data_IF_901595957380
#
_entry.id   IF_901595957380
#
_cell.length_a   1.000
_cell.length_b   1.000
_cell.length_c   1.000
_cell.angle_alpha   90.00
_cell.angle_beta   90.00
_cell.angle_gamma   90.00
#
_symmetry.space_group_name_H-M   'P 1'
#
loop_
_entity.id
_entity.type
_entity.pdbx_description
1 polymer ?
#
# COMPACT_ATOMS: atom_id res chain seq x y z
N UNK A 1 -51.97 -15.15 11.26
CA UNK A 1 -51.21 -15.06 9.96
C UNK A 1 -50.49 -13.08 9.87
N UNK A 2 -51.64 -12.16 9.61
CA UNK A 2 -50.77 -10.82 9.73
C UNK A 2 -50.73 -10.13 10.70
N UNK A 3 -50.61 -10.68 11.90
CA UNK A 3 -50.29 -10.05 13.23
C UNK A 3 -48.44 -10.46 13.47
N UNK A 4 -48.37 -12.28 13.01
CA UNK A 4 -47.27 -12.46 13.00
C UNK A 4 -46.36 -11.47 11.72
N UNK A 5 -46.50 -11.14 10.63
CA UNK A 5 -45.69 -10.95 9.94
C UNK A 5 -45.37 -9.74 10.41
N UNK A 6 -46.60 -8.62 10.66
CA UNK A 6 -46.71 -7.51 11.27
C UNK A 6 -45.27 -6.97 12.35
N UNK A 7 -45.15 -8.14 13.49
CA UNK A 7 -43.99 -8.58 14.17
C UNK A 7 -42.87 -8.80 13.71
N UNK A 8 -42.86 -9.35 12.41
CA UNK A 8 -41.71 -10.10 11.87
C UNK A 8 -40.89 -9.00 11.36
N UNK A 9 -42.37 -8.08 10.43
CA UNK A 9 -41.68 -7.05 10.15
C UNK A 9 -40.98 -5.52 10.93
N UNK A 10 -41.40 -5.56 11.84
CA UNK A 10 -41.31 -4.56 13.13
C UNK A 10 -39.41 -5.09 13.39
N UNK A 11 -39.30 -6.53 14.27
CA UNK A 11 -38.64 -7.15 14.22
C UNK A 11 -36.80 -7.05 13.26
N UNK A 12 -37.25 -7.08 11.43
CA UNK A 12 -36.67 -6.70 10.67
C UNK A 12 -35.70 -5.44 10.24
N UNK A 13 -36.54 -4.27 10.48
CA UNK A 13 -36.73 -2.79 10.41
C UNK A 13 -36.00 -2.50 11.64
N UNK A 14 -35.79 -2.77 12.62
CA UNK A 14 -34.83 -2.74 13.82
C UNK A 14 -33.58 -3.13 13.73
N UNK A 15 -33.75 -4.52 13.46
CA UNK A 15 -32.52 -4.96 13.38
C UNK A 15 -31.55 -4.23 11.99
N UNK A 16 -32.35 -4.21 11.14
CA UNK A 16 -31.44 -3.46 10.00
C UNK A 16 -31.09 -1.83 10.24
N UNK A 17 -31.91 -1.48 10.92
CA UNK A 17 -31.83 -0.21 11.40
C UNK A 17 -30.25 0.40 12.33
N UNK A 18 -29.97 -0.34 13.30
CA UNK A 18 -29.17 -0.86 13.90
C UNK A 18 -28.06 -1.11 13.01
N UNK A 19 -28.09 -1.87 12.21
CA UNK A 19 -27.31 -1.97 11.07
C UNK A 19 -26.49 -0.98 10.24
N UNK A 20 -27.55 -0.37 9.73
CA UNK A 20 -27.86 0.27 9.02
C UNK A 20 -26.86 1.47 9.84
N UNK A 21 -27.09 2.13 10.94
CA UNK A 21 -26.45 3.44 11.48
C UNK A 21 -25.40 2.66 11.85
N UNK A 22 -24.71 1.62 12.16
CA UNK A 22 -23.18 1.67 12.65
C UNK A 22 -22.47 1.99 10.75
N UNK A 23 -23.03 1.42 9.53
CA UNK A 23 -22.40 1.43 8.15
C UNK A 23 -22.31 2.48 8.20
N UNK A 24 -23.41 3.90 9.14
CA UNK A 24 -23.32 5.32 8.20
C UNK A 24 -22.66 6.05 9.01
N UNK A 25 -21.83 5.58 10.09
CA UNK A 25 -20.63 5.85 10.86
C UNK A 25 -19.47 5.81 10.33
N UNK A 26 -19.46 4.25 10.36
CA UNK A 26 -17.85 3.43 9.46
C UNK A 26 -17.53 4.47 7.91
N UNK A 27 -18.67 4.33 7.11
CA UNK A 27 -18.17 4.71 5.92
C UNK A 27 -17.39 6.21 5.82
N UNK A 28 -18.15 7.61 6.80
CA UNK A 28 -17.52 8.24 6.93
C UNK A 28 -15.88 8.19 6.97
N UNK A 29 -15.85 7.16 8.15
CA UNK A 29 -14.33 7.20 8.95
C UNK A 29 -13.15 6.28 7.62
N UNK A 30 -13.65 5.83 6.99
CA UNK A 30 -13.08 4.78 6.25
C UNK A 30 -12.66 5.60 4.84
N UNK A 31 -13.47 6.71 4.73
CA UNK A 31 -12.82 7.66 3.22
C UNK A 31 -12.11 8.59 3.94
N UNK A 32 -12.14 8.61 4.92
CA UNK A 32 -10.83 9.86 5.84
C UNK A 32 -9.80 9.53 6.10
N UNK A 33 -10.05 7.84 6.73
CA UNK A 33 -8.29 6.92 6.36
C UNK A 33 -7.92 6.81 5.89
N UNK A 34 -8.52 6.33 4.28
CA UNK A 34 -7.73 6.20 2.85
C UNK A 34 -7.49 7.61 2.70
N UNK A 35 -7.95 8.87 2.78
CA UNK A 35 -7.61 10.31 2.43
C UNK A 35 -6.30 10.83 3.23
N UNK A 36 -6.26 10.30 4.72
CA UNK A 36 -4.89 10.27 5.66
C UNK A 36 -3.94 9.50 5.09
N UNK A 37 -3.99 8.24 4.60
CA UNK A 37 -2.49 6.89 3.92
C UNK A 37 -2.13 7.93 2.64
N UNK A 38 -3.50 8.28 1.93
CA UNK A 38 -2.64 8.94 0.61
C UNK A 38 -1.96 10.14 0.58
N UNK A 39 -2.49 10.95 1.70
CA UNK A 39 -2.04 12.45 2.06
C UNK A 39 -0.21 11.53 2.92
N UNK A 40 -0.16 10.81 3.55
CA UNK A 40 1.15 10.24 4.52
C UNK A 40 2.30 9.72 3.09
N UNK A 41 1.39 9.11 2.14
CA UNK A 41 2.28 8.54 0.64
C UNK A 41 2.75 9.80 0.11
N UNK A 42 2.46 10.89 -0.45
CA UNK A 42 2.49 12.06 -0.60
C UNK A 42 3.56 12.75 0.01
N UNK A 43 3.34 12.52 1.41
CA UNK A 43 4.53 12.83 2.29
C UNK A 43 5.86 12.50 2.37
N UNK A 44 5.57 10.97 2.15
CA UNK A 44 6.80 9.94 1.78
C UNK A 44 7.73 10.39 0.91
N UNK A 45 6.65 10.49 -0.27
CA UNK A 45 7.60 11.10 -1.72
C UNK A 45 8.33 12.20 -1.25
N UNK A 46 8.06 13.13 -0.66
CA UNK A 46 8.79 14.51 -0.43
C UNK A 46 9.66 14.40 0.78
N UNK A 47 9.76 12.80 1.19
CA UNK A 47 10.62 12.98 2.55
C UNK A 47 10.65 13.75 3.79
N UNK A 48 8.98 13.96 3.99
CA UNK A 48 8.25 14.43 5.24
C UNK A 48 8.09 13.14 6.10
N UNK A 49 8.96 12.33 6.27
CA UNK A 49 8.98 11.18 7.41
C UNK A 49 7.44 11.28 8.40
N UNK A 50 8.07 12.46 9.42
CA UNK A 50 7.84 12.74 10.53
C UNK A 50 6.28 12.97 10.50
N UNK A 51 5.77 14.00 9.40
CA UNK A 51 4.69 14.29 9.04
C UNK A 51 3.86 12.83 8.35
N UNK A 52 4.66 12.17 7.73
CA UNK A 52 3.96 11.27 6.90
C UNK A 52 3.44 9.82 8.23
N UNK A 53 4.48 9.97 9.01
CA UNK A 53 4.05 9.03 10.45
C UNK A 53 2.91 9.62 11.37
N UNK A 54 2.63 11.10 11.60
CA UNK A 54 1.46 11.48 12.28
C UNK A 54 0.00 11.25 11.31
N UNK A 55 0.41 11.20 9.92
CA UNK A 55 -0.76 11.19 8.97
C UNK A 55 -1.55 9.57 9.32
N UNK A 56 -0.13 8.85 9.13
CA UNK A 56 -0.38 7.69 9.07
C UNK A 56 -1.66 7.11 10.52
N UNK A 57 -0.77 7.34 11.76
CA UNK A 57 -1.19 7.35 12.61
C UNK A 57 -2.92 8.03 13.18
N UNK A 58 -2.93 8.88 12.43
CA UNK A 58 -4.38 9.27 12.67
C UNK A 58 -5.25 8.52 11.79
N UNK A 59 -4.87 7.73 10.94
CA UNK A 59 -5.63 6.32 9.74
C UNK A 59 -5.34 5.32 10.63
N UNK A 60 -4.45 5.18 11.14
CA UNK A 60 -4.98 4.10 12.24
C UNK A 60 -5.85 4.06 13.43
N UNK A 61 -6.08 5.30 14.09
CA UNK A 61 -6.94 5.45 14.85
C UNK A 61 -8.74 5.60 14.26
N UNK A 62 -8.75 6.29 13.31
CA UNK A 62 -9.88 5.68 12.46
C UNK A 62 -10.30 4.44 12.19
N UNK A 63 -9.52 3.22 11.97
CA UNK A 63 -9.18 2.10 11.64
C UNK A 63 -9.95 1.49 13.13
N UNK A 64 -9.42 1.55 13.74
CA UNK A 64 -9.51 1.07 15.23
C UNK A 64 -11.17 1.35 15.58
N UNK A 65 -11.29 2.79 15.69
CA UNK A 65 -12.94 3.19 16.02
C UNK A 65 -13.62 2.55 14.92
N UNK A 66 -13.43 2.28 13.58
CA UNK A 66 -14.44 1.34 12.42
C UNK A 66 -14.65 0.58 13.17
N UNK A 67 -13.97 -0.32 13.49
CA UNK A 67 -13.43 -1.84 14.48
C UNK A 67 -14.57 -1.64 15.36
N UNK A 68 -14.21 -1.17 16.33
CA UNK A 68 -15.10 -1.04 17.54
C UNK A 68 -16.73 -0.29 17.11
N UNK A 69 -17.06 0.11 16.56
CA UNK A 69 -18.30 0.56 15.90
C UNK A 69 -19.20 -0.60 15.19
N UNK A 70 -17.92 -1.47 14.62
CA UNK A 70 -18.51 -2.66 13.56
C UNK A 70 -18.44 -3.80 14.23
N UNK A 71 -17.45 -4.02 15.65
CA UNK A 71 -18.05 -5.34 16.51
C UNK A 71 -19.03 -6.34 16.38
N UNK A 72 -20.36 -6.28 16.48
CA UNK A 72 -21.76 -6.48 16.17
C UNK A 72 -21.95 -6.87 14.96
N UNK A 73 -21.26 -6.12 13.90
CA UNK A 73 -21.77 -6.08 12.79
C UNK A 73 -20.62 -7.05 11.40
N UNK A 74 -19.98 -8.14 11.80
CA UNK A 74 -19.10 -8.69 11.24
C UNK A 74 -19.02 -8.69 9.79
N UNK A 75 -20.12 -8.45 8.79
CA UNK A 75 -20.36 -8.62 7.88
C UNK A 75 -20.48 -7.36 6.95
N UNK A 76 -20.27 -5.85 7.73
CA UNK A 76 -20.10 -4.95 7.45
C UNK A 76 -18.83 -4.68 7.63
N UNK A 77 -18.11 -5.22 8.71
CA UNK A 77 -16.48 -4.96 8.81
C UNK A 77 -15.44 -5.77 7.85
N UNK A 78 -16.30 -6.50 7.26
CA UNK A 78 -15.63 -7.46 5.68
C UNK A 78 -16.13 -6.56 4.87
N UNK A 79 -16.73 -5.69 4.47
CA UNK A 79 -17.13 -5.31 3.19
C UNK A 79 -16.23 -4.47 2.83
N UNK A 80 -16.32 -4.51 1.32
CA UNK A 80 -15.43 -3.75 0.83
C UNK A 80 -14.52 -2.34 1.10
N UNK A 81 -15.48 -1.58 1.24
CA UNK A 81 -15.17 -0.49 2.27
C UNK A 81 -14.15 -0.35 3.31
N UNK A 82 -14.01 -1.35 4.26
CA UNK A 82 -13.41 -1.51 5.15
C UNK A 82 -12.02 -2.00 4.61
N UNK A 83 -12.27 -3.21 4.10
CA UNK A 83 -10.55 -3.80 3.53
C UNK A 83 -9.97 -2.97 2.20
N UNK A 84 -10.52 -2.15 1.93
CA UNK A 84 -10.44 -1.00 1.28
C UNK A 84 -9.63 -0.43 2.25
N UNK A 85 -9.95 0.38 3.29
CA UNK A 85 -9.36 1.30 4.17
C UNK A 85 -7.86 0.71 4.88
N UNK A 86 -8.24 -0.65 4.88
CA UNK A 86 -6.85 -1.43 5.74
C UNK A 86 -6.09 -1.73 4.71
N UNK A 87 -6.03 -1.95 3.76
CA UNK A 87 -5.12 -2.10 2.42
C UNK A 87 -4.60 -0.87 2.15
N UNK A 88 -5.08 0.06 1.99
CA UNK A 88 -4.56 1.66 2.18
C UNK A 88 -3.76 1.96 3.44
N UNK A 89 -3.94 1.66 4.55
CA UNK A 89 -2.76 1.68 5.19
C UNK A 89 -1.73 0.69 5.61
N UNK A 90 -2.26 -0.66 4.84
CA UNK A 90 -1.01 -1.33 4.89
C UNK A 90 0.12 -1.12 3.39
N UNK A 91 0.09 -0.77 2.82
CA UNK A 91 0.68 0.19 1.39
C UNK A 91 1.39 1.50 2.35
N UNK A 92 0.25 2.50 2.88
CA UNK A 92 1.25 3.70 3.44
C UNK A 92 2.28 3.66 4.44
N UNK A 93 1.77 2.81 5.13
CA UNK A 93 2.67 2.01 6.19
C UNK A 93 4.22 1.35 5.84
N UNK A 94 3.70 0.50 5.30
CA UNK A 94 4.87 -0.43 4.38
C UNK A 94 5.67 0.65 3.37
N UNK A 95 5.22 1.56 2.39
CA UNK A 95 6.14 2.46 1.80
C UNK A 95 6.51 3.22 2.83
N UNK A 96 6.11 3.99 3.82
CA UNK A 96 6.90 4.64 4.50
C UNK A 96 8.57 4.49 5.19
N UNK A 97 7.92 2.76 6.01
CA UNK A 97 9.17 2.32 6.33
C UNK A 97 10.56 2.12 5.44
N UNK A 98 10.05 1.24 4.20
CA UNK A 98 10.88 0.85 3.56
C UNK A 98 11.46 2.04 2.56
N UNK A 99 11.01 3.51 2.70
CA UNK A 99 11.60 4.93 2.35
C UNK A 99 12.74 5.03 3.04
N UNK A 100 12.47 4.82 4.45
CA UNK A 100 13.80 4.96 5.70
C UNK A 100 14.20 3.69 5.50
N UNK A 101 14.38 3.08 4.74
CA UNK A 101 15.27 1.35 5.75
C UNK A 101 15.04 0.68 6.53
N UNK A 102 13.71 1.05 7.03
CA UNK A 102 12.67 0.13 8.27
C UNK A 102 12.46 -1.25 8.01
N UNK A 103 12.07 -2.03 8.78
CA UNK A 103 11.74 -2.69 9.11
C UNK A 103 9.92 -2.78 8.71
N UNK A 104 9.44 -3.76 7.76
CA UNK A 104 7.93 -3.75 7.42
C UNK A 104 7.57 -3.89 8.40
N UNK A 105 6.01 -3.20 8.79
CA UNK A 105 5.15 -3.51 9.25
C UNK A 105 4.37 -4.59 9.37
N UNK A 106 4.37 -5.57 10.67
CA UNK A 106 3.22 -6.45 10.46
C UNK A 106 2.04 -6.64 10.43
N UNK A 107 0.78 -7.01 9.87
CA UNK A 107 -0.07 -7.24 9.59
C UNK A 107 -0.95 -7.06 11.16
N UNK A 108 -0.48 -7.90 12.13
CA UNK A 108 -0.76 -7.42 13.60
C UNK A 108 -0.78 -6.58 13.85
N UNK A 109 0.26 -5.61 13.76
CA UNK A 109 0.84 -4.53 14.44
C UNK A 109 0.31 -3.34 14.34
N UNK A 110 -0.70 -3.05 12.64
CA UNK A 110 -1.63 -2.85 12.15
C UNK A 110 -2.82 -2.82 12.23
N UNK A 111 -2.85 -4.25 12.92
CA UNK A 111 -4.07 -4.41 13.71
C UNK A 111 -5.44 -4.55 12.63
N UNK A 112 -4.59 -5.40 10.87
CA UNK A 112 -5.67 -5.67 9.99
C UNK A 112 -5.55 -6.65 9.54
N UNK A 113 -6.39 -7.22 8.54
CA UNK A 113 -6.67 -8.77 8.19
C UNK A 113 -5.47 -8.83 7.22
N UNK A 114 -5.16 -9.93 7.01
CA UNK A 114 -3.62 -10.80 5.92
C UNK A 114 -4.24 -10.49 4.43
N UNK A 115 -5.90 -10.22 4.49
CA UNK A 115 -5.81 -10.08 2.47
C UNK A 115 -5.98 -8.66 2.33
N UNK A 116 -6.07 -7.31 2.89
CA UNK A 116 -5.69 -6.40 2.95
C UNK A 116 -4.40 -5.57 3.28
N UNK A 117 -3.75 -6.64 3.73
CA UNK A 117 -2.02 -6.41 3.99
C UNK A 117 -1.54 -6.76 2.99
N UNK A 118 -1.58 -7.89 2.43
CA UNK A 118 -0.96 -8.71 1.28
C UNK A 118 -0.95 -7.86 -0.17
N UNK A 119 -2.41 -7.48 -0.65
CA UNK A 119 -3.07 -6.05 -1.29
C UNK A 119 -2.01 -4.97 -1.11
N UNK A 120 -2.25 -4.41 -0.05
CA UNK A 120 -1.64 -3.34 0.73
C UNK A 120 -0.07 -3.43 -0.18
N UNK A 121 0.71 -4.84 0.37
CA UNK A 121 2.00 -4.77 0.13
C UNK A 121 2.24 -4.81 -1.68
N UNK A 122 1.39 -5.52 -2.16
CA UNK A 122 1.42 -5.38 -3.98
C UNK A 122 1.29 -3.81 -4.37
N UNK A 123 0.57 -3.18 -3.97
CA UNK A 123 -0.09 -1.67 -3.75
C UNK A 123 1.37 -0.93 -4.27
N UNK A 124 2.04 -1.28 -2.91
CA UNK A 124 3.30 -0.72 -2.31
C UNK A 124 4.31 -0.96 -3.27
N UNK A 125 4.60 -1.58 -4.07
CA UNK A 125 5.30 -1.72 -5.51
C UNK A 125 5.45 -0.70 -6.37
N UNK A 126 4.28 -0.34 -6.51
CA UNK A 126 3.77 1.17 -7.29
C UNK A 126 4.75 1.96 -6.81
N UNK A 127 4.11 2.50 -5.44
CA UNK A 127 4.87 3.67 -4.78
C UNK A 127 6.38 3.86 -5.26
N UNK A 128 7.04 2.26 -4.70
CA UNK A 128 8.38 2.20 -4.92
C UNK A 128 9.31 2.69 -6.19
N UNK A 129 8.32 1.97 -7.18
CA UNK A 129 8.53 2.24 -8.33
C UNK A 129 8.55 3.94 -8.92
N UNK A 130 7.50 4.92 -8.70
CA UNK A 130 7.58 6.18 -8.18
C UNK A 130 8.94 6.57 -7.73
N UNK A 131 9.15 6.23 -6.68
CA UNK A 131 10.29 7.19 -5.44
C UNK A 131 11.47 6.29 -6.28
N UNK A 132 11.49 5.30 -6.87
CA UNK A 132 12.78 5.06 -7.76
C UNK A 132 13.09 5.82 -9.47
N UNK A 133 11.86 6.14 -9.71
CA UNK A 133 12.03 7.05 -11.16
C UNK A 133 12.35 8.76 -10.46
N UNK A 134 11.88 9.06 -9.75
CA UNK A 134 12.14 10.18 -8.52
C UNK A 134 13.55 9.95 -8.41
N UNK A 135 14.42 8.61 -7.84
CA UNK A 135 16.00 8.94 -7.35
C UNK A 135 16.66 8.65 -8.29
N UNK A 136 15.99 8.41 -9.38
CA UNK A 136 17.13 7.79 -11.36
C UNK A 136 17.38 9.12 -11.59
N UNK A 137 16.13 10.56 -11.30
CA UNK A 137 16.30 11.66 -11.99
C UNK A 137 16.97 13.12 -11.29
N UNK A 138 17.16 12.59 -9.81
CA UNK A 138 18.25 13.10 -9.16
C UNK A 138 19.72 12.29 -9.20
N UNK A 139 20.03 11.15 -10.44
CA UNK A 139 21.05 10.55 -9.99
C UNK A 139 21.44 9.28 -9.07
N UNK A 140 20.42 9.25 -8.23
CA UNK A 140 20.56 8.45 -7.25
C UNK A 140 21.07 7.22 -7.51
N UNK A 141 21.42 6.48 -8.49
CA UNK A 141 21.70 5.17 -8.65
C UNK A 141 21.56 3.83 -8.05
N UNK A 142 22.37 4.37 -6.74
CA UNK A 142 22.51 2.76 -5.51
C UNK A 142 21.77 2.86 -4.65
N UNK A 143 20.71 4.04 -4.54
CA UNK A 143 20.04 3.93 -3.76
C UNK A 143 18.33 3.11 -4.47
N UNK A 144 18.59 2.61 -6.09
CA UNK A 144 17.43 2.58 -6.81
C UNK A 144 17.27 0.65 -6.65
N UNK A 145 18.71 0.56 -6.66
CA UNK A 145 19.19 -0.96 -6.66
C UNK A 145 18.20 -1.42 -5.35
N UNK A 146 18.52 -0.73 -4.15
CA UNK A 146 18.05 -1.15 -3.15
C UNK A 146 16.31 -1.29 -3.05
N UNK A 147 15.67 -0.27 -3.45
CA UNK A 147 14.27 -0.37 -4.02
C UNK A 147 13.87 -1.54 -4.46
N UNK A 148 14.53 -1.97 -5.59
CA UNK A 148 14.35 -2.85 -6.43
C UNK A 148 14.19 -4.35 -5.81
N UNK A 149 15.50 -4.75 -5.30
CA UNK A 149 15.39 -5.42 -4.17
C UNK A 149 14.13 -5.56 -3.09
N UNK A 150 13.93 -4.85 -2.76
CA UNK A 150 12.30 -4.43 -2.07
C UNK A 150 11.04 -5.15 -2.70
N UNK A 151 11.27 -4.94 -4.20
CA UNK A 151 10.04 -5.08 -4.77
C UNK A 151 9.86 -6.40 -5.08
N UNK A 152 11.23 -6.77 -5.44
CA UNK A 152 11.29 -8.33 -5.90
C UNK A 152 10.99 -8.67 -4.62
N UNK A 153 11.23 -8.52 -3.25
CA UNK A 153 10.89 -9.44 -1.79
C UNK A 153 9.98 -9.50 -1.84
N UNK A 154 9.04 -8.18 -2.03
CA UNK A 154 7.49 -8.21 -1.55
C UNK A 154 6.77 -9.34 -2.67
N UNK A 155 7.39 -9.10 -4.32
CA UNK A 155 6.56 -9.84 -5.47
C UNK A 155 6.96 -11.52 -5.28
N UNK A 156 7.88 -11.76 -4.59
CA UNK A 156 8.69 -13.50 -4.18
C UNK A 156 7.72 -13.14 -3.13
N UNK A 157 7.26 -12.43 -2.15
CA UNK A 157 6.08 -13.45 -0.83
C UNK A 157 4.98 -13.57 -1.56
N UNK A 158 4.58 -12.54 -1.88
CA UNK A 158 2.93 -12.45 -2.84
C UNK A 158 2.77 -13.87 -3.68
N UNK A 159 4.04 -13.72 -4.71
CA UNK A 159 3.86 -15.60 -5.11
C UNK A 159 3.82 -17.11 -4.20
N UNK A 160 4.04 -16.65 -3.20
CA UNK A 160 3.74 -18.01 -2.08
C UNK A 160 2.47 -17.81 -1.34
N UNK A 161 1.49 -16.79 -1.81
CA UNK A 161 0.07 -17.04 -1.34
C UNK A 161 -0.68 -17.45 -2.66
N UNK A 162 -0.57 -19.02 -2.46
CA UNK A 162 -1.46 -19.42 -3.47
C UNK A 162 -3.12 -20.06 -2.75
N UNK A 163 -4.04 -18.62 -2.33
CA UNK A 163 -5.10 -19.24 -2.31
C UNK A 163 -6.15 -18.76 -2.80
N UNK A 164 -7.69 -18.75 -3.10
CA UNK A 164 -8.50 -18.74 -3.64
C UNK A 164 -9.30 -17.41 -3.31
N UNK A 165 -9.44 -16.11 -4.45
CA UNK A 165 -9.83 -15.05 -4.52
C UNK A 165 -11.01 -14.41 -3.38
N UNK A 166 -11.68 -15.73 -2.84
CA UNK A 166 -12.55 -15.27 -2.08
C UNK A 166 -11.82 -15.10 -0.84
N UNK A 167 -11.12 -16.12 -0.20
CA UNK A 167 -9.91 -15.76 0.83
C UNK A 167 -9.08 -14.80 0.57
N UNK A 168 -8.34 -14.11 -0.72
CA UNK A 168 -7.38 -13.42 -0.91
C UNK A 168 -7.63 -12.10 -1.05
N UNK A 169 -9.18 -11.39 -1.66
CA UNK A 169 -9.58 -10.49 -2.19
C UNK A 169 -8.89 -10.10 -3.37
N UNK A 170 -8.88 -11.06 -4.58
CA UNK A 170 -8.30 -10.51 -5.83
C UNK A 170 -6.66 -10.66 -5.51
N UNK A 171 -6.54 -11.10 -4.59
CA UNK A 171 -4.46 -11.01 -4.43
C UNK A 171 -3.74 -11.24 -5.59
N UNK A 172 -4.51 -12.29 -6.37
CA UNK A 172 -3.40 -13.07 -7.97
C UNK A 172 -3.39 -11.79 -9.15
N UNK A 173 -4.52 -11.10 -9.00
CA UNK A 173 -4.42 -9.55 -9.63
C UNK A 173 -3.46 -9.06 -9.37
N UNK A 174 -3.36 -8.47 -7.72
CA UNK A 174 -2.21 -7.36 -7.79
C UNK A 174 -0.71 -8.11 -7.71
N UNK A 175 -0.91 -8.92 -7.77
CA UNK A 175 0.46 -10.19 -7.77
C UNK A 175 0.50 -9.59 -9.34
N UNK A 176 0.06 -9.84 -10.21
CA UNK A 176 0.35 -9.90 -11.30
C UNK A 176 0.59 -8.54 -12.20
N UNK A 177 -0.12 -7.33 -11.54
CA UNK A 177 0.29 -6.12 -11.57
C UNK A 177 1.66 -5.79 -11.04
N UNK A 178 1.60 -6.51 -10.08
CA UNK A 178 3.00 -6.23 -9.25
C UNK A 178 4.47 -6.56 -10.23
N UNK A 179 4.14 -7.77 -10.18
CA UNK A 179 5.23 -8.17 -11.62
C UNK A 179 5.58 -7.19 -12.80
N UNK A 180 4.20 -7.13 -13.37
CA UNK A 180 4.50 -6.38 -14.82
C UNK A 180 5.16 -4.67 -14.42
N UNK A 181 4.81 -4.41 -12.86
CA UNK A 181 5.76 -2.99 -12.49
C UNK A 181 7.18 -3.28 -11.94
N UNK A 182 7.40 -4.21 -11.64
CA UNK A 182 8.98 -5.03 -11.14
C UNK A 182 9.47 -5.35 -12.80
N UNK A 183 9.25 -5.53 -13.41
CA UNK A 183 9.96 -5.64 -14.36
C UNK A 183 10.25 -4.50 -15.60
N UNK A 184 9.09 -3.70 -15.06
CA UNK A 184 9.36 -2.55 -16.10
C UNK A 184 10.45 -2.09 -14.91
N UNK A 185 10.13 -1.53 -13.83
CA UNK A 185 11.39 -0.85 -13.33
C UNK A 185 12.76 -1.15 -13.35
N UNK A 186 13.41 -2.99 -13.32
CA UNK A 186 14.31 -3.36 -13.59
C UNK A 186 14.89 -3.06 -14.92
N UNK A 187 14.15 -3.04 -16.24
CA UNK A 187 14.24 -2.58 -17.48
C UNK A 187 15.07 -0.91 -17.16
N UNK A 188 13.80 -0.08 -16.53
CA UNK A 188 13.88 1.27 -16.59
C UNK A 188 15.69 0.95 -16.24
N UNK A 189 16.26 0.51 -14.91
CA UNK A 189 16.96 0.97 -14.00
C UNK A 189 18.63 0.45 -14.64
N UNK A 190 18.37 -0.24 -15.60
CA UNK A 190 19.45 -1.38 -16.52
C UNK A 190 19.69 -0.64 -17.09
N UNK A 191 18.91 0.13 -17.53
CA UNK A 191 19.09 1.49 -18.84
C UNK A 191 19.98 2.53 -18.45
N UNK A 192 19.32 3.10 -16.82
CA UNK A 192 20.53 4.22 -16.48
C UNK A 192 21.59 3.57 -15.77
N UNK A 193 21.83 2.51 -15.68
CA UNK A 193 23.35 2.39 -15.01
C UNK A 193 24.28 1.74 -16.15
N UNK A 194 23.18 1.05 -17.16
CA UNK A 194 24.51 0.90 -18.47
C UNK A 194 24.37 3.14 -19.29
N UNK A 195 23.64 3.53 -19.16
CA UNK A 195 24.07 5.08 -19.36
C UNK A 195 24.98 5.86 -18.55
N UNK A 196 24.85 5.70 -17.69
CA UNK A 196 25.92 6.34 -15.85
C UNK A 196 27.31 5.53 -16.45
N UNK A 197 27.11 4.39 -16.70
CA UNK A 197 29.09 3.62 -16.85
C UNK A 197 29.40 4.10 -18.39
N UNK A 198 28.64 4.35 -19.48
CA UNK A 198 29.40 5.14 -20.29
C UNK A 198 29.75 6.67 -20.38
N UNK A 199 28.94 7.17 -19.45
CA UNK A 199 29.07 8.57 -19.45
C UNK A 199 30.35 8.78 -18.63
N UNK A 200 30.86 7.86 -17.45
CA UNK A 200 32.07 7.59 -16.81
C UNK A 200 33.31 7.20 -17.67
N UNK A 201 32.88 6.23 -18.31
CA UNK A 201 33.94 5.96 -19.75
C UNK A 201 34.44 7.10 -20.83
N UNK A 202 33.14 7.83 -20.85
CA UNK A 202 33.46 8.62 -22.11
C UNK A 202 34.39 10.16 -21.36
N UNK A 203 34.29 10.39 -20.37
CA UNK A 203 35.00 11.06 -18.96
C UNK A 203 36.12 10.81 -18.84
N UNK A 204 36.55 9.52 -18.77
CA UNK A 204 37.88 9.26 -18.30
C UNK A 204 38.72 9.07 -20.04
N UNK A 205 37.79 8.49 -21.13
CA UNK A 205 38.62 8.99 -22.48
C UNK A 205 39.25 10.73 -22.58
N UNK A 206 38.27 11.09 -22.04
CA UNK A 206 38.44 13.14 -22.65
C UNK A 206 40.14 13.23 -21.73
N UNK A 207 39.55 13.02 -20.20
CA UNK A 207 41.03 13.32 -19.71
C UNK A 207 42.05 13.29 -19.47
N UNK A 208 42.10 11.28 -20.42
CA UNK A 208 43.55 10.98 -21.11
C UNK A 208 43.89 11.68 -22.65
N UNK A 209 42.81 12.32 -23.13
CA UNK A 209 43.20 12.80 -24.24
C UNK A 209 43.95 13.81 -24.00
N UNK A 210 43.18 15.04 -22.81
CA UNK A 210 43.80 16.10 -22.49
C UNK A 210 45.04 15.79 -21.82
N UNK A 211 45.44 14.81 -20.95
CA UNK A 211 47.28 14.73 -20.41
C UNK A 211 47.86 14.41 -21.56
N UNK A 212 47.56 14.25 -22.83
CA UNK A 212 48.51 13.83 -24.35
C UNK A 212 48.76 14.97 -24.66
N UNK A 213 48.36 16.02 -24.68
CA UNK A 213 48.57 17.36 -25.58
C UNK A 213 49.37 18.18 -24.21
#
# INVERSE_FOLDING_TARGET
MTEQLDTTGQKAIEYLGLKHAARERALPRSRTAIRFCANSIRATHRQEFQHAGELLAQAAVLLAEMAEDLRDHQDIFYAGFVQDAQKELAEAAAFLALAQNLPLPEAQTLSIGWAPYLNGLGETVGELRRYVLDQLRRGNIDQCEVFLRHMDDIYALLTLVDFPDALTLGLRRTTDTARSILEKTRGDLTMAVSQAQLQQRMQALQQELQNYK
#
